data_IF_911407907605
#
_entry.id   IF_911407907605
#
_cell.length_a   1.000
_cell.length_b   1.000
_cell.length_c   1.000
_cell.angle_alpha   90.00
_cell.angle_beta   90.00
_cell.angle_gamma   90.00
#
_symmetry.space_group_name_H-M   'P 1'
#
loop_
_entity.id
_entity.type
_entity.pdbx_description
1 polymer ?
#
# COMPACT_ATOMS: atom_id res chain seq x y z
N UNK A 1 -10.48 4.15 -0.87
CA UNK A 1 -10.91 4.19 -1.73
C UNK A 1 -10.62 5.15 -2.40
N UNK A 2 -9.71 5.72 -3.32
CA UNK A 2 -10.47 7.26 -3.78
C UNK A 2 -10.28 7.14 -5.05
N UNK A 3 -11.07 8.52 -6.07
CA UNK A 3 -11.42 8.24 -7.22
C UNK A 3 -11.13 9.56 -7.87
N UNK A 4 -10.35 9.85 -8.54
CA UNK A 4 -9.96 11.38 -9.24
C UNK A 4 -10.08 11.00 -10.80
N UNK A 5 -11.48 11.75 -11.16
CA UNK A 5 -12.07 12.26 -12.55
C UNK A 5 -11.35 12.13 -13.47
N UNK A 6 -10.76 13.92 -12.67
CA UNK A 6 -10.09 14.28 -14.21
C UNK A 6 -8.47 14.07 -14.27
N UNK A 7 -8.37 12.54 -13.47
CA UNK A 7 -6.84 12.17 -14.15
C UNK A 7 -7.16 10.83 -14.37
N UNK A 8 -8.30 10.31 -14.57
CA UNK A 8 -8.52 8.84 -14.80
C UNK A 8 -7.85 8.29 -13.79
N UNK A 9 -8.12 8.52 -12.61
CA UNK A 9 -6.85 7.53 -11.61
C UNK A 9 -7.94 7.02 -10.76
N UNK A 10 -7.49 5.66 -9.82
CA UNK A 10 -8.26 4.72 -8.81
C UNK A 10 -7.19 5.23 -7.98
N UNK A 11 -7.20 5.53 -6.47
CA UNK A 11 -5.75 5.40 -5.58
C UNK A 11 -6.66 4.28 -4.65
N UNK A 12 -5.21 2.99 -4.32
CA UNK A 12 -6.17 2.05 -3.46
C UNK A 12 -5.05 2.45 -2.09
N UNK A 13 -5.93 2.70 -0.91
CA UNK A 13 -5.11 2.72 0.30
C UNK A 13 -4.48 1.10 0.55
N UNK A 14 -3.70 0.78 0.98
CA UNK A 14 -3.55 -0.40 1.52
C UNK A 14 -2.50 0.00 3.14
N UNK A 15 -3.20 -0.24 4.04
CA UNK A 15 -3.13 -0.65 5.57
C UNK A 15 -1.89 -1.88 5.92
N UNK A 16 -1.35 -1.64 7.12
CA UNK A 16 -1.33 -2.85 7.88
C UNK A 16 -2.61 -2.85 9.16
N UNK A 17 -2.77 -4.18 9.21
CA UNK A 17 -3.68 -4.65 10.37
C UNK A 17 -3.23 -3.77 11.62
N UNK A 18 -4.14 -2.83 12.38
CA UNK A 18 -4.17 -1.73 13.48
C UNK A 18 -3.45 -2.76 14.93
N UNK A 19 -2.05 -2.54 14.95
CA UNK A 19 -1.61 -3.58 16.04
C UNK A 19 -0.90 -5.10 15.58
N UNK A 20 -0.71 -4.93 14.13
CA UNK A 20 0.00 -6.35 14.02
C UNK A 20 1.62 -5.42 13.76
N UNK A 21 2.31 -6.39 14.70
CA UNK A 21 4.09 -6.35 14.55
C UNK A 21 4.58 -7.06 13.59
N UNK A 22 5.77 -6.30 12.93
CA UNK A 22 6.57 -7.29 11.77
C UNK A 22 7.45 -7.99 12.54
N UNK A 23 7.36 -9.51 11.69
CA UNK A 23 8.21 -10.18 11.92
C UNK A 23 9.10 -10.65 10.83
N UNK A 24 10.15 -10.75 11.28
CA UNK A 24 11.37 -11.39 10.04
C UNK A 24 10.99 -12.44 9.42
N UNK A 25 10.08 -12.64 7.84
CA UNK A 25 10.22 -13.60 7.01
C UNK A 25 10.72 -15.06 7.48
N UNK A 26 11.99 -15.02 8.03
CA UNK A 26 12.77 -15.93 7.79
C UNK A 26 13.07 -16.32 9.55
N UNK A 27 13.53 -15.98 10.35
CA UNK A 27 12.92 -16.98 11.69
C UNK A 27 11.88 -16.05 12.64
N UNK A 28 10.93 -15.51 11.87
CA UNK A 28 9.60 -15.10 12.81
C UNK A 28 9.27 -14.38 13.91
N UNK A 29 10.39 -14.04 14.38
CA UNK A 29 10.78 -13.22 16.04
C UNK A 29 10.58 -11.63 15.01
N UNK A 30 9.63 -10.79 16.27
CA UNK A 30 9.61 -9.59 16.10
C UNK A 30 10.80 -8.98 15.82
N UNK A 31 10.25 -7.55 14.85
CA UNK A 31 11.13 -6.88 14.25
C UNK A 31 10.66 -5.39 14.00
N UNK A 32 11.44 -4.37 14.44
CA UNK A 32 10.78 -3.52 13.98
C UNK A 32 10.34 -2.41 12.32
N UNK A 33 10.07 -3.63 11.79
CA UNK A 33 9.69 -2.87 10.84
C UNK A 33 11.40 -1.82 10.19
N UNK A 34 11.47 -2.10 8.60
CA UNK A 34 12.59 -0.84 8.04
C UNK A 34 11.74 -0.04 7.37
N UNK A 35 10.96 -0.18 6.57
CA UNK A 35 11.07 0.93 6.08
C UNK A 35 9.01 1.33 6.20
N UNK A 36 9.40 3.11 6.98
CA UNK A 36 8.05 3.53 7.22
C UNK A 36 7.64 4.89 7.03
N UNK A 37 7.92 4.78 5.61
CA UNK A 37 7.25 5.87 4.35
C UNK A 37 6.14 5.74 3.61
N UNK A 38 5.31 6.79 4.03
CA UNK A 38 4.02 6.68 2.62
C UNK A 38 5.36 6.29 1.53
N UNK A 39 4.11 5.10 0.51
CA UNK A 39 4.57 4.63 -0.57
C UNK A 39 3.54 4.40 -2.02
N UNK A 40 3.64 4.90 -3.00
CA UNK A 40 2.70 4.81 -4.10
C UNK A 40 3.38 3.92 -5.22
N UNK A 41 3.10 2.94 -5.64
CA UNK A 41 3.14 1.72 -6.68
C UNK A 41 1.85 1.74 -7.46
N UNK A 42 2.70 1.59 -8.91
CA UNK A 42 2.06 1.43 -9.79
C UNK A 42 1.02 0.35 -10.13
N UNK A 43 -0.43 -0.41 -10.15
CA UNK A 43 -0.40 -1.33 -10.62
C UNK A 43 -1.39 -1.61 -11.94
N UNK A 44 -1.94 -2.62 -12.40
CA UNK A 44 -2.78 -2.50 -13.71
C UNK A 44 -3.68 -1.70 -13.17
N UNK A 45 -4.08 -1.54 -14.95
CA UNK A 45 -5.47 -0.12 -15.02
C UNK A 45 -6.46 -1.52 -14.82
N UNK A 46 -7.52 -0.71 -13.81
CA UNK A 46 -8.57 -0.93 -13.32
C UNK A 46 -9.53 -0.20 -14.66
N UNK A 47 -10.30 -1.20 -15.27
CA UNK A 47 -11.10 -0.67 -16.64
C UNK A 47 -10.30 0.60 -17.33
N UNK A 48 -10.67 1.66 -17.40
CA UNK A 48 -10.36 2.89 -18.16
C UNK A 48 -9.21 3.89 -17.18
N UNK A 49 -8.97 3.01 -15.91
CA UNK A 49 -8.65 4.20 -15.28
C UNK A 49 -6.97 3.78 -14.41
N UNK A 50 -6.37 4.72 -14.39
CA UNK A 50 -5.25 4.00 -13.79
C UNK A 50 -5.13 3.72 -12.49
N UNK A 51 -4.58 2.75 -11.95
CA UNK A 51 -4.74 2.05 -10.64
C UNK A 51 -3.63 2.11 -9.88
N UNK A 52 -3.40 3.35 -8.53
CA UNK A 52 -2.00 3.93 -7.80
C UNK A 52 -2.16 2.82 -6.71
N UNK A 53 -1.49 1.84 -6.16
CA UNK A 53 -1.80 1.37 -4.74
C UNK A 53 -0.46 2.75 -3.58
N UNK A 54 -1.36 3.17 -2.58
CA UNK A 54 -0.66 3.56 -1.61
C UNK A 54 -0.49 2.86 -0.25
N UNK A 55 0.49 2.77 0.26
CA UNK A 55 0.38 2.25 1.48
C UNK A 55 1.43 3.15 2.66
N UNK A 56 1.15 3.23 4.00
CA UNK A 56 1.78 3.40 5.16
C UNK A 56 2.38 1.87 5.89
N UNK A 57 3.64 2.06 5.32
CA UNK A 57 4.74 0.80 5.28
C UNK A 57 4.94 0.32 7.25
#
# INVERSE_FOLDING_TARGET
MEVDMPQEQVIVHVERKAGAQPCCPTCSKPAPGYDSRRRRWRHLDTCQYKTILEADV
#
